data_IF_487992158111
#
_entry.id   IF_487992158111
#
_cell.length_a   1.000
_cell.length_b   1.000
_cell.length_c   1.000
_cell.angle_alpha   90.00
_cell.angle_beta   90.00
_cell.angle_gamma   90.00
#
_symmetry.space_group_name_H-M   'P 1'
#
loop_
_entity.id
_entity.type
_entity.pdbx_description
1 polymer ?
#
# COMPACT_ATOMS: atom_id res chain seq x y z
N UNK A 1 29.39 -60.45 -38.68
CA UNK A 1 30.35 -59.46 -38.68
C UNK A 1 29.19 -58.31 -37.77
N UNK A 2 28.86 -58.48 -36.94
CA UNK A 2 28.16 -57.34 -36.20
C UNK A 2 28.66 -57.44 -34.34
N UNK A 3 29.11 -56.71 -34.02
CA UNK A 3 29.14 -56.38 -32.32
C UNK A 3 30.49 -55.34 -31.69
N UNK A 4 30.77 -55.01 -32.71
CA UNK A 4 32.14 -54.23 -32.12
C UNK A 4 30.99 -52.44 -31.94
N UNK A 5 29.78 -52.30 -32.62
CA UNK A 5 29.39 -51.31 -32.03
C UNK A 5 28.84 -50.46 -31.14
N UNK A 6 28.26 -51.82 -30.49
CA UNK A 6 27.79 -52.05 -28.86
C UNK A 6 28.24 -52.18 -27.60
N UNK A 7 29.44 -52.52 -27.57
CA UNK A 7 30.28 -52.29 -27.03
C UNK A 7 30.83 -50.90 -26.80
N UNK A 8 31.41 -50.14 -28.01
CA UNK A 8 31.86 -49.20 -28.13
C UNK A 8 30.97 -48.08 -27.09
N UNK A 9 29.37 -47.85 -27.46
CA UNK A 9 28.14 -47.21 -27.50
C UNK A 9 28.34 -47.53 -25.34
N UNK A 10 28.62 -48.84 -25.03
CA UNK A 10 28.53 -49.27 -23.31
C UNK A 10 29.40 -48.54 -22.58
N UNK A 11 30.64 -48.62 -23.26
CA UNK A 11 32.07 -47.75 -22.60
C UNK A 11 31.44 -45.99 -22.60
N UNK A 12 30.82 -45.78 -23.71
CA UNK A 12 30.75 -44.11 -23.65
C UNK A 12 29.64 -43.82 -22.76
N UNK A 13 28.60 -44.44 -22.10
CA UNK A 13 27.71 -44.52 -21.64
C UNK A 13 28.58 -44.71 -19.82
N UNK A 14 28.89 -45.40 -19.74
CA UNK A 14 29.65 -45.82 -18.24
C UNK A 14 30.66 -44.90 -18.23
N UNK A 15 31.36 -44.16 -19.61
CA UNK A 15 31.95 -43.16 -18.81
C UNK A 15 31.37 -41.39 -18.42
N UNK A 16 30.49 -41.21 -19.40
CA UNK A 16 29.72 -40.14 -19.13
C UNK A 16 29.14 -40.98 -17.36
N UNK A 17 28.65 -41.76 -16.86
CA UNK A 17 28.08 -41.96 -15.41
C UNK A 17 29.29 -41.78 -14.48
N UNK A 18 30.79 -41.97 -15.19
CA UNK A 18 31.70 -42.05 -14.04
C UNK A 18 32.41 -40.53 -13.86
N UNK A 19 32.11 -39.85 -14.97
CA UNK A 19 32.44 -38.16 -15.37
C UNK A 19 31.57 -37.36 -14.09
N UNK A 20 30.42 -37.81 -13.60
CA UNK A 20 29.43 -37.07 -12.63
C UNK A 20 29.08 -36.33 -13.41
N UNK A 21 28.71 -35.66 -14.53
CA UNK A 21 27.81 -34.44 -15.01
C UNK A 21 26.42 -34.80 -14.37
N UNK A 22 26.39 -34.03 -13.07
CA UNK A 22 24.75 -33.95 -13.28
C UNK A 22 24.25 -32.99 -14.39
N UNK A 23 23.09 -33.57 -14.74
CA UNK A 23 22.40 -32.49 -15.41
C UNK A 23 22.59 -31.11 -14.32
N UNK A 24 22.67 -30.48 -15.00
CA UNK A 24 22.64 -28.36 -14.45
C UNK A 24 20.96 -28.91 -13.80
N UNK A 25 21.32 -28.18 -12.60
CA UNK A 25 19.95 -28.25 -11.87
C UNK A 25 19.27 -27.46 -12.33
N UNK A 26 17.92 -27.81 -12.71
CA UNK A 26 17.01 -26.94 -13.64
C UNK A 26 17.15 -25.07 -12.70
N UNK A 27 17.47 -24.48 -13.24
CA UNK A 27 17.73 -22.89 -12.72
C UNK A 27 17.08 -22.42 -11.27
N UNK A 28 17.80 -22.70 -10.27
CA UNK A 28 17.30 -23.00 -8.86
C UNK A 28 15.91 -21.63 -9.09
N UNK A 29 15.37 -22.21 -8.84
CA UNK A 29 14.14 -20.71 -8.31
C UNK A 29 14.62 -20.17 -7.00
N UNK A 30 15.53 -18.98 -7.13
CA UNK A 30 15.49 -18.58 -5.79
C UNK A 30 14.40 -18.68 -4.68
N UNK A 31 15.50 -18.70 -3.59
CA UNK A 31 13.92 -18.49 -2.67
C UNK A 31 13.09 -17.17 -2.56
N UNK A 32 14.12 -16.43 -2.95
CA UNK A 32 13.73 -15.11 -3.13
C UNK A 32 12.17 -15.02 -4.65
N UNK A 33 13.02 -15.67 -5.12
CA UNK A 33 11.34 -15.78 -6.55
C UNK A 33 10.44 -16.32 -6.67
N UNK A 34 10.84 -17.28 -5.49
CA UNK A 34 9.57 -18.01 -5.01
C UNK A 34 8.55 -17.36 -4.40
N UNK A 35 9.17 -16.84 -3.33
CA UNK A 35 8.33 -15.74 -2.20
C UNK A 35 7.69 -14.72 -3.31
N UNK A 36 8.56 -13.91 -4.37
CA UNK A 36 7.50 -13.05 -5.01
C UNK A 36 6.62 -13.38 -6.05
N UNK A 37 6.81 -15.10 -6.58
CA UNK A 37 5.89 -15.50 -7.61
C UNK A 37 4.54 -15.77 -6.48
N UNK A 38 4.79 -16.35 -5.54
CA UNK A 38 3.65 -16.86 -4.20
C UNK A 38 3.18 -15.09 -3.83
N UNK A 39 3.67 -14.19 -3.57
CA UNK A 39 3.08 -12.95 -3.30
C UNK A 39 2.13 -12.15 -4.61
N UNK A 40 2.98 -12.14 -5.78
CA UNK A 40 2.23 -11.96 -7.12
C UNK A 40 1.18 -12.80 -7.33
N UNK A 41 1.61 -14.08 -7.31
CA UNK A 41 -0.15 -15.11 -7.71
C UNK A 41 -0.93 -14.68 -6.55
N UNK A 42 -0.73 -14.98 -5.33
CA UNK A 42 -1.97 -14.31 -4.09
C UNK A 42 -2.71 -12.74 -4.21
N UNK A 43 -1.79 -11.90 -5.17
CA UNK A 43 -2.20 -10.46 -5.18
C UNK A 43 -3.31 -10.21 -6.53
N UNK A 44 -3.05 -11.22 -7.45
CA UNK A 44 -3.94 -11.55 -8.18
C UNK A 44 -4.95 -11.77 -8.51
N UNK A 45 -5.00 -13.16 -7.30
CA UNK A 45 -6.34 -13.76 -6.99
C UNK A 45 -7.46 -12.75 -6.11
N UNK A 46 -6.55 -12.01 -5.57
CA UNK A 46 -7.03 -10.88 -4.41
C UNK A 46 -7.59 -9.74 -5.60
N UNK A 47 -7.05 -9.42 -6.63
CA UNK A 47 -7.61 -8.77 -7.44
C UNK A 47 -8.78 -9.14 -8.42
N UNK A 48 -8.96 -9.88 -8.72
CA UNK A 48 -9.81 -11.08 -9.30
C UNK A 48 -11.07 -11.05 -8.48
N UNK A 49 -10.54 -11.15 -7.45
CA UNK A 49 -12.02 -11.36 -6.08
C UNK A 49 -12.11 -9.65 -6.04
N UNK A 50 -11.78 -8.64 -5.71
CA UNK A 50 -11.86 -7.33 -5.69
C UNK A 50 -13.08 -6.87 -6.72
N UNK A 51 -12.68 -7.38 -8.19
CA UNK A 51 -13.74 -6.98 -9.38
C UNK A 51 -14.72 -8.11 -9.23
N UNK A 52 -15.14 -9.02 -8.72
CA UNK A 52 -16.39 -9.83 -8.41
C UNK A 52 -17.57 -9.27 -7.85
N UNK A 53 -16.81 -9.29 -6.22
CA UNK A 53 -17.13 -9.26 -5.29
C UNK A 53 -17.88 -7.84 -5.14
N UNK A 54 -18.99 -7.68 -4.57
CA UNK A 54 -19.83 -6.54 -4.20
C UNK A 54 -19.31 -5.88 -3.05
N UNK A 55 -18.23 -4.69 -3.15
CA UNK A 55 -17.91 -3.96 -1.94
C UNK A 55 -18.66 -2.71 -1.65
N UNK A 56 -19.66 -2.66 -2.11
CA UNK A 56 -20.61 -1.57 -1.80
C UNK A 56 -20.82 -1.14 -0.37
N UNK A 57 -21.31 -2.55 0.30
CA UNK A 57 -21.28 -1.85 1.92
C UNK A 57 -19.66 -1.48 2.30
N UNK A 58 -18.49 -1.50 1.75
CA UNK A 58 -17.25 -0.87 2.78
C UNK A 58 -16.82 0.30 1.86
N UNK A 59 -17.47 0.82 0.15
CA UNK A 59 -17.14 1.94 0.09
C UNK A 59 -18.49 2.87 0.39
N UNK A 60 -19.77 2.66 0.23
CA UNK A 60 -20.42 3.26 1.19
C UNK A 60 -20.17 3.52 2.43
N UNK A 61 -19.24 3.47 3.58
CA UNK A 61 -18.52 4.03 4.18
C UNK A 61 -17.47 5.21 3.94
N UNK A 62 -17.17 5.44 3.11
CA UNK A 62 -16.72 6.68 2.70
C UNK A 62 -15.42 7.18 2.95
N UNK A 63 -14.57 6.04 3.63
CA UNK A 63 -13.82 6.03 4.47
C UNK A 63 -12.38 6.08 3.61
N UNK A 64 -12.18 5.73 2.40
CA UNK A 64 -11.38 6.13 1.44
C UNK A 64 -12.06 6.17 0.35
N UNK A 65 -11.53 6.97 -0.84
CA UNK A 65 -11.55 7.21 -2.18
C UNK A 65 -10.84 8.50 -3.02
N UNK A 66 -10.71 8.28 -4.43
CA UNK A 66 -9.65 9.43 -5.19
C UNK A 66 -10.43 10.73 -4.84
N UNK A 67 -9.25 11.71 -4.55
CA UNK A 67 -9.65 13.48 -5.16
C UNK A 67 -8.57 13.99 -5.49
N UNK A 68 -9.23 14.38 -6.58
CA UNK A 68 -8.31 15.01 -7.80
C UNK A 68 -6.73 14.78 -7.92
N UNK A 69 -6.27 15.87 -7.75
CA UNK A 69 -4.60 15.84 -8.25
C UNK A 69 -4.07 16.48 -7.36
N UNK A 70 -2.77 16.30 -6.83
CA UNK A 70 -1.71 17.05 -6.64
C UNK A 70 -1.28 18.42 -7.35
N UNK A 71 -0.15 19.47 -6.95
CA UNK A 71 0.12 20.27 -7.77
C UNK A 71 0.97 19.89 -8.88
N UNK A 72 1.83 18.48 -8.72
CA UNK A 72 2.36 17.55 -9.80
C UNK A 72 1.28 17.15 -10.37
N UNK A 73 0.03 17.12 -10.82
CA UNK A 73 -0.72 16.05 -11.59
C UNK A 73 -0.95 14.59 -10.88
N UNK A 74 -0.53 14.08 -9.89
CA UNK A 74 -0.09 12.86 -9.18
C UNK A 74 -1.69 12.73 -8.44
N UNK A 75 -2.39 11.99 -8.73
CA UNK A 75 -3.88 11.49 -8.28
C UNK A 75 -3.64 11.06 -6.61
N UNK A 76 -4.20 12.18 -6.08
CA UNK A 76 -4.50 12.38 -4.25
C UNK A 76 -5.52 10.86 -3.93
N UNK A 77 -5.24 9.87 -3.22
CA UNK A 77 -6.15 9.07 -2.66
C UNK A 77 -5.94 9.45 -0.77
N UNK A 78 -7.87 9.85 -0.68
CA UNK A 78 -8.25 10.23 0.48
C UNK A 78 -8.11 9.54 1.51
N UNK A 79 -7.99 9.14 2.74
CA UNK A 79 -8.39 8.01 3.77
C UNK A 79 -8.75 8.58 4.95
N UNK A 80 -9.79 8.32 5.87
CA UNK A 80 -10.47 9.01 6.61
C UNK A 80 -10.59 7.85 7.85
N UNK A 81 -9.59 8.14 8.93
CA UNK A 81 -9.36 7.47 9.96
C UNK A 81 -10.98 6.62 10.78
N UNK A 82 -11.46 8.31 10.81
CA UNK A 82 -12.59 7.83 11.81
C UNK A 82 -13.98 7.04 11.06
N UNK A 83 -13.84 7.18 10.11
CA UNK A 83 -14.95 5.96 9.52
C UNK A 83 -14.27 4.78 9.10
N UNK A 84 -12.92 4.35 9.49
CA UNK A 84 -12.78 2.90 9.11
C UNK A 84 -13.02 2.29 10.73
N UNK A 85 -13.87 1.85 10.89
CA UNK A 85 -13.99 1.70 12.23
C UNK A 85 -13.52 -0.23 12.08
N UNK A 86 -12.55 -0.56 12.87
CA UNK A 86 -11.74 -1.69 12.45
C UNK A 86 -12.44 -2.60 12.87
N UNK A 87 -13.00 -2.73 14.31
CA UNK A 87 -13.72 -3.87 14.58
C UNK A 87 -15.45 -4.02 13.81
N UNK A 88 -15.74 -3.52 13.21
CA UNK A 88 -17.35 -3.14 12.56
C UNK A 88 -16.85 -3.55 11.41
N UNK A 89 -15.86 -3.41 10.46
CA UNK A 89 -16.27 -3.61 9.55
C UNK A 89 -15.19 -4.99 8.73
N UNK A 90 -16.02 -5.62 7.89
CA UNK A 90 -14.87 -6.56 7.34
C UNK A 90 -13.84 -6.02 6.34
N UNK A 91 -12.86 -6.65 7.42
CA UNK A 91 -11.02 -6.25 6.82
C UNK A 91 -10.99 -6.61 5.69
N UNK A 92 -11.44 -7.97 4.99
CA UNK A 92 -11.19 -8.71 3.68
C UNK A 92 -11.82 -8.36 2.97
N UNK A 93 -13.30 -7.34 2.64
CA UNK A 93 -13.58 -6.70 1.92
C UNK A 93 -12.95 -4.85 1.88
N UNK A 94 -12.49 -5.17 2.95
CA UNK A 94 -11.76 -3.53 3.00
C UNK A 94 -10.45 -3.75 2.54
N UNK A 95 -9.61 -4.84 2.18
CA UNK A 95 -8.80 -4.85 1.52
C UNK A 95 -8.80 -5.02 -0.03
N UNK A 96 -9.83 -5.52 -0.40
CA UNK A 96 -10.13 -5.63 -1.93
C UNK A 96 -10.54 -4.50 -2.00
N UNK A 97 -11.86 -3.68 -1.34
CA UNK A 97 -11.60 -2.35 -1.78
C UNK A 97 -10.85 -1.13 -2.11
N UNK A 98 -9.79 -1.70 -1.38
CA UNK A 98 -8.23 -0.81 -0.96
C UNK A 98 -7.60 -1.08 -2.73
N UNK A 99 -7.11 -2.54 -2.53
CA UNK A 99 -6.87 -2.85 -4.42
C UNK A 99 -7.63 -2.41 -5.21
N UNK A 100 -8.79 -2.37 -5.11
CA UNK A 100 -9.77 -2.22 -6.91
C UNK A 100 -9.30 -0.55 -6.93
N UNK A 101 -9.50 -0.23 -5.50
CA UNK A 101 -9.49 1.73 -6.25
C UNK A 101 -8.12 1.58 -6.51
N UNK A 102 -6.76 1.15 -6.05
CA UNK A 102 -5.56 1.53 -6.25
C UNK A 102 -4.87 0.70 -6.84
N UNK A 103 -5.29 -0.15 -7.62
CA UNK A 103 -4.60 -1.26 -8.46
C UNK A 103 -4.80 -0.35 -10.02
N UNK A 104 -5.45 0.52 -10.34
CA UNK A 104 -5.12 1.46 -11.61
C UNK A 104 -4.24 2.40 -10.86
N UNK A 105 -4.27 3.72 -10.31
CA UNK A 105 -3.95 4.46 -9.57
C UNK A 105 -1.89 4.30 -9.64
N UNK A 106 -1.48 2.58 -8.96
CA UNK A 106 -0.75 2.41 -8.89
C UNK A 106 0.67 2.23 -10.42
N UNK A 107 -0.07 2.12 -11.03
CA UNK A 107 0.44 2.13 -12.74
C UNK A 107 1.81 3.55 -12.47
N UNK A 108 1.01 4.99 -11.97
CA UNK A 108 1.52 6.19 -12.06
C UNK A 108 1.69 6.11 -10.68
N UNK A 109 2.79 7.55 -10.48
CA UNK A 109 2.96 8.46 -9.50
C UNK A 109 1.70 9.09 -8.88
N UNK A 110 1.67 8.55 -7.39
CA UNK A 110 0.58 9.20 -6.21
C UNK A 110 0.79 9.31 -5.08
N UNK A 111 0.14 10.18 -4.53
CA UNK A 111 -0.24 10.48 -3.19
C UNK A 111 -1.26 10.12 -2.42
N UNK A 112 -1.23 9.81 -1.11
CA UNK A 112 -2.44 10.03 -0.26
C UNK A 112 -2.01 10.68 0.96
N UNK A 113 -3.56 11.21 1.32
CA UNK A 113 -3.65 11.60 2.42
C UNK A 113 -4.80 11.10 3.20
N UNK A 114 -3.88 10.84 4.46
CA UNK A 114 -4.26 10.17 5.53
C UNK A 114 -5.08 11.21 6.87
N UNK A 115 -6.19 11.25 7.02
CA UNK A 115 -6.61 11.84 7.82
C UNK A 115 -7.12 11.43 8.96
N UNK A 116 -6.36 11.54 10.14
CA UNK A 116 -5.97 10.75 11.45
C UNK A 116 -7.38 11.77 12.45
N UNK A 117 -8.18 12.58 12.02
CA UNK A 117 -9.02 13.49 12.66
C UNK A 117 -10.00 12.64 13.70
N UNK A 118 -10.43 12.92 15.10
CA UNK A 118 -11.41 12.06 15.58
C UNK A 118 -11.30 10.54 15.68
N UNK A 119 -10.05 9.92 15.51
CA UNK A 119 -10.15 8.77 15.50
C UNK A 119 -9.51 8.15 17.01
N UNK A 120 -10.59 6.79 16.94
CA UNK A 120 -10.56 6.20 18.62
C UNK A 120 -9.81 5.29 18.68
N UNK A 121 -9.36 4.34 19.48
CA UNK A 121 -9.13 3.24 19.73
C UNK A 121 -9.54 2.07 18.82
N UNK A 122 -10.69 2.63 18.79
CA UNK A 122 -11.93 1.42 18.10
C UNK A 122 -11.30 1.67 16.34
N UNK A 123 -10.67 2.38 16.11
CA UNK A 123 -10.46 2.42 14.47
C UNK A 123 -9.17 2.11 14.11
N UNK A 124 -7.81 1.63 15.03
CA UNK A 124 -6.82 1.51 14.92
C UNK A 124 -6.93 0.01 14.21
N UNK A 125 -6.55 -0.38 13.12
CA UNK A 125 -6.16 -1.56 12.57
C UNK A 125 -4.91 -2.33 13.58
N UNK A 126 -4.81 -3.88 13.94
CA UNK A 126 -3.96 -4.12 14.32
C UNK A 126 -2.47 -4.25 13.62
N UNK A 127 -1.37 -4.31 14.00
CA UNK A 127 -0.36 -4.63 13.06
C UNK A 127 -0.25 -5.36 12.42
N UNK A 128 -0.25 -6.49 12.52
CA UNK A 128 -0.84 -7.81 12.07
C UNK A 128 -1.33 -7.60 10.75
N UNK A 129 -2.54 -6.69 10.67
CA UNK A 129 -3.23 -6.70 9.63
C UNK A 129 -2.36 -5.85 8.72
N UNK A 130 -1.78 -4.68 9.13
CA UNK A 130 -0.81 -3.61 8.60
C UNK A 130 -0.05 -4.34 8.03
N UNK A 131 0.99 -4.96 8.45
CA UNK A 131 1.71 -5.54 8.20
C UNK A 131 1.68 -6.90 6.97
N UNK A 132 1.04 -7.44 6.95
CA UNK A 132 0.33 -8.73 5.97
C UNK A 132 -0.38 -7.51 4.86
N UNK A 133 -1.05 -6.15 4.84
CA UNK A 133 -1.52 -5.72 3.84
C UNK A 133 0.02 -5.13 3.23
N UNK A 134 0.95 -4.39 3.81
CA UNK A 134 1.81 -4.03 3.52
C UNK A 134 2.97 -4.96 2.54
N UNK A 135 2.52 -6.52 3.12
CA UNK A 135 3.42 -7.74 2.38
C UNK A 135 3.05 -8.42 1.08
N UNK A 136 1.38 -8.18 1.19
CA UNK A 136 0.12 -8.23 -0.18
C UNK A 136 0.44 -7.46 -1.01
N UNK A 137 0.88 -6.16 -0.66
CA UNK A 137 0.71 -5.35 -2.25
C UNK A 137 2.02 -5.22 -2.56
N UNK A 138 2.62 -5.51 -3.90
CA UNK A 138 3.46 -5.49 -4.47
C UNK A 138 3.95 -4.23 -4.58
N UNK A 139 5.44 -4.45 -5.14
CA UNK A 139 6.53 -3.72 -5.42
C UNK A 139 5.92 -2.24 -6.02
N UNK A 140 5.22 -2.66 -6.88
CA UNK A 140 4.39 -0.93 -7.79
C UNK A 140 3.45 0.02 -6.67
N UNK A 141 3.19 -0.64 -5.54
CA UNK A 141 2.64 0.24 -4.48
C UNK A 141 3.55 1.23 -4.04
N UNK A 142 4.75 0.50 -3.45
CA UNK A 142 5.61 1.04 -2.69
C UNK A 142 6.39 1.66 -3.50
N UNK A 143 7.07 1.72 -4.89
CA UNK A 143 7.69 2.43 -5.75
C UNK A 143 6.74 3.91 -6.23
N UNK A 144 5.65 3.72 -6.57
CA UNK A 144 4.99 4.94 -7.45
C UNK A 144 4.56 5.50 -6.13
N UNK A 145 4.20 5.25 -4.94
CA UNK A 145 3.56 6.37 -3.74
C UNK A 145 5.00 7.57 -3.78
N UNK A 146 4.48 8.41 -3.59
CA UNK A 146 5.50 9.59 -3.59
C UNK A 146 5.43 10.40 -2.17
N UNK A 147 4.22 10.43 -1.69
CA UNK A 147 3.93 10.90 -0.10
C UNK A 147 3.09 9.88 -0.25
N UNK A 148 3.04 10.38 1.75
CA UNK A 148 1.34 9.70 2.07
C UNK A 148 1.34 10.79 3.87
N UNK A 149 0.78 11.62 3.56
CA UNK A 149 0.21 12.68 4.47
C UNK A 149 -0.10 11.87 5.45
N UNK A 150 0.17 12.06 6.81
CA UNK A 150 -0.95 12.11 8.20
C UNK A 150 -1.10 13.26 8.70
N UNK A 151 -2.45 13.85 8.43
CA UNK A 151 -2.93 14.86 8.76
C UNK A 151 -3.50 14.92 10.07
N UNK A 152 -3.33 15.71 11.17
CA UNK A 152 -3.55 15.61 12.58
C UNK A 152 -3.17 14.47 13.70
N UNK A 153 -2.22 13.95 12.90
CA UNK A 153 -1.68 12.95 13.97
C UNK A 153 -1.27 13.31 15.43
N UNK A 154 -1.84 12.21 16.54
CA UNK A 154 -1.69 12.47 17.91
C UNK A 154 0.30 11.93 17.65
N UNK A 155 0.51 12.34 19.29
CA UNK A 155 1.65 11.50 19.52
C UNK A 155 1.94 10.42 19.59
N UNK A 156 0.89 9.93 19.90
CA UNK A 156 0.70 8.35 19.91
C UNK A 156 0.65 7.93 19.02
N UNK A 157 -0.42 8.06 17.85
CA UNK A 157 0.13 7.94 16.44
C UNK A 157 1.28 8.22 16.08
N UNK A 158 2.35 9.88 16.41
CA UNK A 158 3.16 9.60 15.68
C UNK A 158 4.54 8.36 16.11
N UNK A 159 4.35 8.41 17.52
CA UNK A 159 5.10 7.28 18.06
C UNK A 159 4.79 5.47 17.15
N UNK A 160 3.76 5.29 17.07
CA UNK A 160 3.22 3.86 16.71
C UNK A 160 3.84 3.79 15.09
N UNK A 161 3.22 4.81 14.56
CA UNK A 161 3.51 5.23 13.07
C UNK A 161 5.11 4.99 12.82
N UNK A 162 6.22 5.84 13.48
CA UNK A 162 8.00 5.70 13.38
C UNK A 162 7.87 4.41 14.13
N UNK A 163 7.63 3.27 14.74
CA UNK A 163 7.79 2.21 15.08
C UNK A 163 7.49 1.02 14.07
N UNK A 164 6.60 1.67 13.41
CA UNK A 164 5.84 0.66 11.91
C UNK A 164 6.48 0.74 11.08
N UNK A 165 7.24 1.84 10.51
CA UNK A 165 7.62 2.40 9.75
C UNK A 165 9.17 1.93 9.84
N UNK A 166 10.03 1.38 10.65
CA UNK A 166 11.05 1.11 11.26
C UNK A 166 11.45 -0.31 10.87
N UNK A 167 10.35 -1.14 11.91
CA UNK A 167 10.49 -2.14 12.18
C UNK A 167 9.89 -2.99 11.02
N UNK A 168 9.13 -2.60 10.29
CA UNK A 168 8.05 -3.22 9.42
C UNK A 168 7.82 -2.90 7.82
N UNK A 169 8.14 -1.74 8.09
CA UNK A 169 7.85 -0.88 6.83
C UNK A 169 8.81 0.18 6.10
N UNK A 170 10.13 -0.13 6.55
CA UNK A 170 10.99 0.64 6.13
C UNK A 170 10.89 1.29 4.64
N UNK A 171 10.42 0.50 3.64
CA UNK A 171 10.62 1.10 1.78
C UNK A 171 10.13 2.19 2.06
N UNK A 172 8.76 2.76 2.35
CA UNK A 172 7.87 3.93 3.16
C UNK A 172 8.33 4.68 3.66
N UNK A 173 9.46 4.62 4.77
CA UNK A 173 9.19 5.51 5.78
C UNK A 173 9.46 6.69 5.38
N UNK A 174 10.62 7.18 4.53
CA UNK A 174 10.49 8.22 4.33
C UNK A 174 10.30 9.04 3.32
N UNK A 175 8.41 7.91 2.85
CA UNK A 175 7.79 8.90 2.20
C UNK A 175 6.21 9.20 3.21
N UNK A 176 6.73 8.67 4.32
CA UNK A 176 5.17 9.24 5.20
C UNK A 176 5.73 10.48 5.82
N UNK A 177 5.09 11.60 5.69
CA UNK A 177 4.82 12.89 6.56
C UNK A 177 3.71 13.32 7.32
N UNK A 178 3.98 13.68 8.85
CA UNK A 178 3.04 14.16 9.70
C UNK A 178 2.43 15.51 9.38
N UNK A 179 1.80 15.99 8.86
CA UNK A 179 0.92 17.19 9.00
C UNK A 179 0.03 17.79 10.66
N UNK A 180 0.58 18.80 11.33
CA UNK A 180 -0.01 19.36 11.85
C UNK A 180 -1.33 19.75 11.78
N UNK A 181 -1.85 19.97 10.39
CA UNK A 181 -3.09 20.90 10.06
C UNK A 181 -3.18 20.46 8.49
N UNK A 182 -4.41 21.10 8.31
CA UNK A 182 -5.05 20.98 6.72
C UNK A 182 -4.12 21.92 5.47
N UNK A 183 -3.78 23.78 6.26
CA UNK A 183 -2.91 24.39 5.90
C UNK A 183 -1.88 23.49 5.26
N UNK A 184 -0.75 22.52 6.01
CA UNK A 184 0.58 22.48 5.44
C UNK A 184 0.38 21.15 3.69
N UNK A 185 -1.23 20.95 3.86
CA UNK A 185 -1.57 19.82 3.04
C UNK A 185 -1.94 20.95 1.57
N UNK A 186 -2.39 21.91 2.42
CA UNK A 186 -3.11 22.92 0.80
C UNK A 186 -1.77 23.71 -0.01
N UNK A 187 -0.30 23.50 0.47
CA UNK A 187 0.90 23.69 0.35
C UNK A 187 1.36 22.76 -1.10
N UNK A 188 0.84 21.92 -0.81
CA UNK A 188 1.00 20.45 -2.05
C UNK A 188 0.15 19.91 -2.67
N UNK A 189 -1.63 20.14 -2.52
CA UNK A 189 -2.61 19.88 -3.12
C UNK A 189 -3.37 20.86 -3.05
N UNK A 190 -3.56 21.65 -4.06
CA UNK A 190 -5.16 23.01 -4.40
C UNK A 190 -6.39 22.39 -3.37
N UNK A 191 -6.22 23.40 -2.79
CA UNK A 191 -7.97 23.01 -1.66
C UNK A 191 -8.63 22.95 -2.96
N UNK A 192 -9.12 22.92 -4.07
CA UNK A 192 -10.38 22.42 -4.67
C UNK A 192 -10.06 21.40 -5.61
N UNK A 193 -9.13 20.75 -4.76
CA UNK A 193 -8.92 19.43 -6.07
C UNK A 193 -9.17 18.32 -3.96
N UNK A 194 -9.34 18.84 -3.37
CA UNK A 194 -9.49 17.80 -2.09
C UNK A 194 -11.33 18.23 -1.53
N UNK A 195 -11.68 16.68 -1.64
CA UNK A 195 -13.09 16.63 -0.60
C UNK A 195 -12.78 15.99 0.53
N UNK A 196 -12.65 17.42 1.31
CA UNK A 196 -12.41 16.62 3.06
C UNK A 196 -13.18 17.35 3.50
N UNK A 197 -14.23 16.03 3.77
CA UNK A 197 -15.45 16.37 4.98
C UNK A 197 -15.09 17.11 6.16
N UNK A 198 -16.44 17.98 6.26
CA UNK A 198 -16.54 19.10 6.78
C UNK A 198 -16.20 19.21 8.14
N UNK A 199 -16.80 17.91 9.23
CA UNK A 199 -15.87 17.48 10.61
C UNK A 199 -14.42 18.00 10.79
N UNK A 200 -13.74 17.58 9.54
CA UNK A 200 -11.93 17.69 9.41
C UNK A 200 -11.56 18.97 9.41
N UNK A 201 -12.32 19.84 8.86
CA UNK A 201 -11.92 21.21 8.55
C UNK A 201 -12.58 21.85 9.98
N UNK A 202 -14.08 21.81 10.49
CA UNK A 202 -14.31 21.88 11.96
C UNK A 202 -13.23 21.53 12.86
N UNK A 203 -12.92 20.54 12.98
CA UNK A 203 -11.68 20.41 14.04
C UNK A 203 -10.48 21.03 13.77
N UNK A 204 -10.04 21.09 12.62
CA UNK A 204 -8.79 21.66 12.34
C UNK A 204 -9.01 23.67 12.57
N UNK A 205 -10.07 23.85 12.42
CA UNK A 205 -10.54 25.09 13.10
C UNK A 205 -10.08 25.16 14.67
N UNK A 206 -11.08 24.34 15.26
CA UNK A 206 -10.59 24.20 16.81
C UNK A 206 -9.15 24.14 17.28
N UNK A 207 -8.29 23.96 16.59
CA UNK A 207 -6.54 23.37 16.52
C UNK A 207 -6.11 24.34 16.35
N UNK A 208 -6.50 24.67 15.13
CA UNK A 208 -5.70 25.83 14.52
C UNK A 208 -6.28 27.01 14.12
N UNK A 209 -7.25 27.26 14.16
CA UNK A 209 -8.19 28.80 14.13
C UNK A 209 -7.24 30.18 13.90
N UNK A 210 -6.44 30.29 14.63
CA UNK A 210 -5.67 31.54 14.90
C UNK A 210 -4.61 31.57 13.56
N UNK A 211 -4.38 30.27 13.04
CA UNK A 211 -3.55 30.57 11.76
C UNK A 211 -4.39 30.76 10.55
N UNK A 212 -5.49 30.44 10.34
CA UNK A 212 -6.71 30.76 9.60
C UNK A 212 -7.36 32.25 9.55
N UNK A 213 -7.17 32.64 10.85
CA UNK A 213 -7.63 34.02 11.07
C UNK A 213 -6.50 34.98 10.02
N UNK A 214 -6.89 35.63 9.14
CA UNK A 214 -5.99 36.64 8.73
C UNK A 214 -7.07 38.12 8.81
N UNK A 215 -6.60 39.08 9.67
CA UNK A 215 -7.27 40.11 9.63
C UNK A 215 -7.48 41.21 8.67
N UNK A 216 -6.39 41.02 7.44
CA UNK A 216 -6.74 41.74 6.22
C UNK A 216 -7.49 41.00 5.01
N UNK A 217 -8.11 40.01 5.02
CA UNK A 217 -9.29 38.98 4.15
C UNK A 217 -10.25 40.28 4.26
N UNK A 218 -10.81 40.78 3.05
CA UNK A 218 -11.92 41.43 2.16
C UNK A 218 -13.04 40.31 2.79
N UNK A 219 -13.74 41.07 4.03
CA UNK A 219 -15.39 40.24 3.69
C UNK A 219 -16.37 40.41 2.68
#
# INVERSE_FOLDING_TARGET
MTDSAFTHMQDDLDQQRLLGARPDPPPSIYPSDSKEIHNQARYERLLRRAKIEDLSEVSGIGCLYQSGVDRFGRPVIVFVGKWFKFKEIDLDKALLYLIYLLDPLVKNDYVIAYFHTNTSNANYPSFNWLKEVYNILPYKYKKNLKAFYIVHPTFWTKMMTWWFLTFMAPAIKQKVQSLPGIEYLYSVVHPSQLEIPAFITEYDMTINGLRYYNPNSPT
#
